data_IF_138593259769
#
_entry.id   IF_138593259769
#
_cell.length_a   1.000
_cell.length_b   1.000
_cell.length_c   1.000
_cell.angle_alpha   90.00
_cell.angle_beta   90.00
_cell.angle_gamma   90.00
#
_symmetry.space_group_name_H-M   'P 1'
#
loop_
_entity.id
_entity.type
_entity.pdbx_description
1 polymer ?
#
# COMPACT_ATOMS: atom_id res chain seq x y z
N UNK A 1 -12.64 -8.79 -6.11
CA UNK A 1 -11.01 -8.07 -6.40
C UNK A 1 -11.24 -6.89 -6.96
N UNK A 2 -10.21 -6.00 -6.58
CA UNK A 2 -10.02 -4.97 -6.84
C UNK A 2 -8.70 -4.46 -6.86
N UNK A 3 -7.86 -3.65 -7.83
CA UNK A 3 -6.81 -3.05 -8.43
C UNK A 3 -6.96 -1.59 -8.61
N UNK A 4 -6.25 -1.03 -7.62
CA UNK A 4 -6.24 0.70 -7.36
C UNK A 4 -4.97 0.52 -7.63
N UNK A 5 -4.56 0.90 -8.96
CA UNK A 5 -3.32 2.05 -9.33
C UNK A 5 -3.40 3.21 -9.36
N UNK A 6 -3.24 3.93 -8.00
CA UNK A 6 -3.43 5.59 -8.19
C UNK A 6 -3.02 6.44 -8.64
N UNK A 7 -3.59 7.52 -9.52
CA UNK A 7 -2.75 8.36 -10.37
C UNK A 7 -2.02 9.52 -9.14
N UNK A 8 -0.89 9.72 -9.52
CA UNK A 8 0.22 10.04 -8.36
C UNK A 8 1.18 10.81 -8.58
N UNK A 9 2.13 11.69 -8.10
CA UNK A 9 3.23 12.44 -8.60
C UNK A 9 4.13 12.23 -9.21
N UNK A 10 4.15 10.47 -9.15
CA UNK A 10 5.47 10.28 -9.56
C UNK A 10 7.00 9.89 -9.65
N UNK A 11 6.69 10.31 -8.17
CA UNK A 11 7.85 10.73 -7.57
C UNK A 11 9.18 9.35 -7.26
N UNK A 12 8.33 7.83 -7.16
CA UNK A 12 9.12 6.93 -7.36
C UNK A 12 9.77 6.93 -9.15
N UNK A 13 9.55 7.19 -10.03
CA UNK A 13 10.22 7.52 -11.12
C UNK A 13 11.35 8.29 -11.76
N UNK A 14 11.49 9.40 -10.91
CA UNK A 14 12.65 10.49 -10.67
C UNK A 14 13.76 9.56 -10.77
N UNK A 15 14.69 9.50 -11.93
CA UNK A 15 15.70 9.31 -12.22
C UNK A 15 17.08 9.97 -11.73
N UNK A 16 18.17 9.73 -10.37
CA UNK A 16 18.89 10.57 -10.08
C UNK A 16 19.64 11.09 -10.89
N UNK A 17 20.25 12.32 -11.00
CA UNK A 17 20.55 13.31 -11.80
C UNK A 17 19.44 13.61 -12.87
N UNK A 18 18.35 12.89 -13.26
CA UNK A 18 17.90 14.02 -14.30
C UNK A 18 16.63 15.26 -13.87
N UNK A 19 17.13 15.95 -13.79
CA UNK A 19 16.46 17.92 -13.33
C UNK A 19 15.29 17.58 -14.05
N UNK A 20 15.15 17.69 -15.24
CA UNK A 20 13.97 17.55 -16.35
C UNK A 20 12.90 16.72 -15.40
N UNK A 21 12.98 15.22 -14.70
CA UNK A 21 11.83 14.70 -13.90
C UNK A 21 11.69 15.33 -13.19
N UNK A 22 12.75 16.34 -12.25
CA UNK A 22 11.61 17.29 -11.29
C UNK A 22 11.06 18.07 -11.29
N UNK A 23 11.21 18.80 -12.46
CA UNK A 23 10.45 19.97 -13.08
C UNK A 23 8.88 19.67 -12.93
N UNK A 24 8.23 18.80 -12.97
CA UNK A 24 7.10 18.58 -12.77
C UNK A 24 6.28 18.25 -11.62
N UNK A 25 7.09 18.46 -10.32
CA UNK A 25 6.41 17.99 -9.09
C UNK A 25 6.60 19.35 -8.57
N UNK A 26 5.50 19.88 -7.89
CA UNK A 26 5.13 20.60 -7.67
C UNK A 26 4.52 20.40 -6.23
N UNK A 27 3.67 21.32 -5.47
CA UNK A 27 3.01 20.98 -4.35
C UNK A 27 1.60 21.02 -4.50
N UNK A 28 1.29 21.78 -5.81
CA UNK A 28 -0.64 22.13 -6.27
C UNK A 28 -0.35 20.57 -6.49
N UNK A 29 0.47 19.91 -7.34
CA UNK A 29 0.30 18.52 -8.26
C UNK A 29 0.14 17.38 -6.74
N UNK A 30 0.81 17.75 -5.59
CA UNK A 30 1.05 16.84 -4.64
C UNK A 30 -0.72 16.51 -3.75
N UNK A 31 -0.85 18.06 -3.91
CA UNK A 31 -2.14 18.27 -3.40
C UNK A 31 -3.30 17.64 -4.04
N UNK A 32 -3.07 17.79 -5.15
CA UNK A 32 -4.61 17.15 -6.38
C UNK A 32 -4.19 15.69 -6.55
N UNK A 33 -3.32 14.77 -6.45
CA UNK A 33 -3.03 13.51 -6.46
C UNK A 33 -3.40 13.06 -5.21
N UNK A 34 -2.83 13.27 -3.52
CA UNK A 34 -3.63 12.96 -2.82
C UNK A 34 -5.08 13.11 -2.29
N UNK A 35 -5.37 14.39 -3.27
CA UNK A 35 -7.13 14.39 -2.45
C UNK A 35 -7.89 13.20 -4.05
N UNK A 36 -6.95 12.91 -4.79
CA UNK A 36 -7.90 11.86 -6.20
C UNK A 36 -7.93 10.77 -5.05
N UNK A 37 -6.31 10.85 -4.51
CA UNK A 37 -6.32 9.04 -4.14
C UNK A 37 -7.17 8.92 -2.92
N UNK A 38 -7.35 9.51 -2.14
CA UNK A 38 -8.35 9.58 -1.01
C UNK A 38 -10.12 9.49 -1.42
N UNK A 39 -10.65 9.98 -2.81
CA UNK A 39 -11.50 9.61 -2.79
C UNK A 39 -11.60 8.29 -3.83
N UNK A 40 -10.18 8.22 -4.30
CA UNK A 40 -10.31 6.51 -5.39
C UNK A 40 -9.97 5.33 -3.88
N UNK A 41 -9.96 5.75 -3.00
CA UNK A 41 -9.77 4.36 -2.01
C UNK A 41 -11.14 4.53 -1.60
N UNK A 42 -11.82 5.68 -0.98
CA UNK A 42 -13.06 5.62 -0.30
C UNK A 42 -14.33 4.53 -1.68
N UNK A 43 -14.12 4.70 -2.44
CA UNK A 43 -15.00 4.27 -3.77
C UNK A 43 -14.45 3.14 -3.69
N UNK A 44 -13.42 2.42 -3.46
CA UNK A 44 -13.08 1.15 -3.70
C UNK A 44 -13.30 0.56 -2.53
N UNK A 45 -12.80 0.49 -1.15
CA UNK A 45 -13.52 -0.06 -0.28
C UNK A 45 -14.60 -0.32 -0.42
N UNK A 46 -15.35 1.42 -0.53
CA UNK A 46 -17.18 1.37 0.04
C UNK A 46 -17.64 -0.08 -1.45
N UNK A 47 -17.19 -0.30 -2.69
CA UNK A 47 -17.11 -1.06 -3.48
C UNK A 47 -17.22 -2.74 -3.41
N UNK A 48 -16.08 -2.71 -2.06
CA UNK A 48 -15.87 -4.11 -1.90
C UNK A 48 -16.85 -4.63 -1.39
N UNK A 49 -16.92 -5.97 -1.67
CA UNK A 49 -17.68 -7.30 -1.06
C UNK A 49 -17.49 -7.69 -0.03
N UNK A 50 -18.23 -8.09 1.15
CA UNK A 50 -17.56 -8.85 2.45
C UNK A 50 -16.83 -9.94 1.42
N UNK A 51 -15.32 -10.30 2.23
CA UNK A 51 -14.17 -11.00 1.99
C UNK A 51 -13.41 -10.97 0.74
N UNK A 52 -13.44 -9.59 -0.01
CA UNK A 52 -13.57 -8.90 -1.29
C UNK A 52 -12.04 -8.51 -0.67
N UNK A 53 -11.12 -7.95 -1.49
CA UNK A 53 -9.75 -7.55 -1.64
C UNK A 53 -9.18 -6.37 -2.29
N UNK A 54 -8.92 -5.39 -1.96
CA UNK A 54 -8.26 -4.23 -2.94
C UNK A 54 -6.35 -4.64 -2.53
N UNK A 55 -6.02 -4.11 -3.81
CA UNK A 55 -4.15 -3.83 -3.87
C UNK A 55 -4.58 -2.44 -4.36
N UNK A 56 -3.73 -1.69 -3.19
CA UNK A 56 -3.94 -0.31 -3.61
C UNK A 56 -1.77 0.11 -3.91
N UNK A 57 -1.93 0.67 -5.41
CA UNK A 57 -0.43 0.95 -5.40
C UNK A 57 -0.34 2.22 -6.15
N UNK A 58 0.92 3.05 -5.66
CA UNK A 58 1.49 3.76 -6.89
C UNK A 58 2.94 4.11 -6.84
N UNK A 59 3.33 4.39 -7.77
CA UNK A 59 4.54 5.00 -8.10
C UNK A 59 5.46 6.65 -7.31
N UNK A 60 4.91 6.70 -6.37
CA UNK A 60 5.16 7.32 -5.11
C UNK A 60 6.22 6.73 -4.05
N UNK A 61 6.64 7.75 -3.73
CA UNK A 61 7.28 7.23 -2.53
C UNK A 61 6.93 8.49 -1.08
N UNK A 62 5.97 9.17 -1.63
CA UNK A 62 5.86 10.46 -0.93
C UNK A 62 4.46 9.87 0.25
N UNK A 63 5.05 10.00 1.86
CA UNK A 63 3.93 9.13 2.43
C UNK A 63 2.68 9.70 2.38
N UNK A 64 2.19 11.19 2.47
CA UNK A 64 1.03 11.74 1.76
C UNK A 64 0.53 11.03 0.32
N UNK A 65 0.88 10.08 -0.09
CA UNK A 65 0.07 9.64 -1.35
C UNK A 65 -0.25 8.37 -1.28
N UNK A 66 0.54 7.59 -0.21
CA UNK A 66 0.55 6.29 0.72
C UNK A 66 0.07 5.98 1.66
N UNK A 67 0.81 5.81 2.91
CA UNK A 67 0.55 5.87 4.16
C UNK A 67 -0.56 6.68 4.70
N UNK A 68 -0.49 8.01 4.46
CA UNK A 68 -1.45 9.04 4.65
C UNK A 68 -3.04 8.82 4.37
N UNK A 69 -2.33 8.40 3.06
CA UNK A 69 -4.01 8.53 2.35
C UNK A 69 -5.07 7.23 2.19
N UNK A 70 -4.02 6.13 2.64
CA UNK A 70 -4.85 4.77 2.69
C UNK A 70 -4.94 4.70 4.74
N UNK A 71 -4.50 5.36 5.55
CA UNK A 71 -4.70 5.64 6.76
C UNK A 71 -6.04 6.18 7.22
N UNK A 72 -6.03 7.36 6.18
CA UNK A 72 -7.28 8.30 6.18
C UNK A 72 -8.57 7.24 5.82
N UNK A 73 -8.25 6.33 4.99
CA UNK A 73 -9.33 5.74 4.16
C UNK A 73 -10.03 4.23 5.00
N UNK A 74 -8.82 4.06 5.72
CA UNK A 74 -8.90 2.77 6.73
C UNK A 74 -10.07 3.19 7.97
N UNK A 75 -9.54 4.45 8.11
CA UNK A 75 -10.22 5.15 9.03
C UNK A 75 -11.46 5.41 8.74
N UNK A 76 -12.23 5.55 8.12
CA UNK A 76 -13.68 5.65 7.65
C UNK A 76 -14.48 4.11 7.33
N UNK A 77 -13.43 3.34 7.02
CA UNK A 77 -14.51 1.90 6.40
C UNK A 77 -13.63 0.91 7.56
N UNK A 78 -14.18 1.08 9.08
CA UNK A 78 -14.12 0.31 9.92
C UNK A 78 -14.36 -1.42 9.22
N UNK A 79 -14.93 -1.57 8.29
CA UNK A 79 -15.05 -2.64 8.19
C UNK A 79 -14.61 -3.52 7.26
N UNK A 80 -12.98 -2.63 6.75
CA UNK A 80 -11.66 -3.16 6.22
C UNK A 80 -10.54 -3.11 7.26
N UNK A 81 -9.62 -4.06 7.22
CA UNK A 81 -8.24 -4.27 7.54
C UNK A 81 -7.64 -4.32 6.53
N UNK A 82 -6.19 -3.91 7.07
CA UNK A 82 -4.59 -4.33 6.36
C UNK A 82 -4.28 -5.40 6.54
N UNK A 83 -4.09 -6.21 5.27
CA UNK A 83 -3.29 -7.55 5.55
C UNK A 83 -1.96 -7.19 4.76
N UNK A 84 -0.98 -7.19 5.93
CA UNK A 84 0.14 -7.36 6.01
C UNK A 84 1.07 -8.36 4.79
N UNK A 85 1.80 -7.43 4.24
CA UNK A 85 2.85 -8.02 2.90
C UNK A 85 4.38 -8.34 3.83
N UNK A 86 4.53 -8.37 4.28
CA UNK A 86 5.43 -8.56 5.07
C UNK A 86 5.80 -9.77 6.08
N UNK A 87 4.94 -10.92 6.06
CA UNK A 87 4.58 -12.04 6.50
C UNK A 87 4.12 -11.90 8.08
N UNK A 88 3.43 -11.29 8.80
CA UNK A 88 3.44 -10.77 9.90
C UNK A 88 1.14 -11.21 9.77
N UNK A 89 0.87 -11.68 10.59
CA UNK A 89 -0.53 -11.89 10.82
C UNK A 89 -1.68 -10.62 10.52
N UNK A 90 -2.84 -10.44 10.04
CA UNK A 90 -3.46 -9.32 10.10
C UNK A 90 -3.96 -9.28 11.42
N UNK A 91 -4.60 -8.17 11.38
CA UNK A 91 -5.18 -7.74 13.13
C UNK A 91 -6.60 -8.68 13.39
N UNK A 92 -6.99 -9.19 12.48
CA UNK A 92 -8.35 -10.31 12.93
C UNK A 92 -7.71 -11.74 12.78
N UNK A 93 -6.60 -12.14 11.88
CA UNK A 93 -5.72 -13.32 12.46
C UNK A 93 -5.17 -13.45 13.78
N UNK A 94 -4.28 -12.58 14.18
CA UNK A 94 -3.79 -12.35 15.23
C UNK A 94 -4.61 -12.46 16.57
N UNK A 95 -5.96 -11.62 16.59
CA UNK A 95 -7.67 -11.95 17.83
C UNK A 95 -8.04 -13.09 17.38
N UNK A 96 -8.22 -13.92 16.13
CA UNK A 96 -8.45 -14.94 16.07
C UNK A 96 -7.77 -16.21 16.97
N UNK A 97 -6.30 -16.08 16.89
CA UNK A 97 -5.36 -16.67 17.63
C UNK A 97 -5.10 -16.39 18.78
N UNK A 98 -5.57 -15.56 19.33
CA UNK A 98 -5.83 -15.22 21.29
C UNK A 98 -6.97 -16.05 21.19
N UNK A 99 -8.11 -15.97 21.04
CA UNK A 99 -9.30 -16.29 20.99
C UNK A 99 -9.35 -18.19 21.48
N UNK A 100 -8.59 -18.73 20.17
CA UNK A 100 -8.54 -20.16 19.71
C UNK A 100 -7.53 -21.10 20.41
N UNK A 101 -6.46 -20.25 20.11
CA UNK A 101 -4.86 -20.52 20.86
C UNK A 101 -4.17 -21.63 20.08
N UNK A 102 -4.78 -20.94 18.35
CA UNK A 102 -4.31 -21.77 17.25
C UNK A 102 -3.14 -20.59 17.00
N UNK A 103 -1.83 -21.39 15.95
CA UNK A 103 -1.52 -20.49 15.40
C UNK A 103 -1.99 -19.39 14.70
N UNK A 104 -1.62 -18.20 14.27
CA UNK A 104 -1.92 -16.98 13.52
C UNK A 104 -1.77 -17.91 12.18
N UNK A 105 -3.17 -17.64 10.95
CA UNK A 105 -2.77 -17.18 9.67
C UNK A 105 -1.89 -16.27 9.32
N UNK A 106 -0.40 -16.82 8.58
CA UNK A 106 0.13 -15.65 7.64
C UNK A 106 -0.43 -15.97 5.77
N UNK A 107 -0.78 -14.77 5.56
CA UNK A 107 -1.16 -15.25 4.32
C UNK A 107 0.15 -14.60 3.28
N UNK A 108 0.63 -15.67 3.37
CA UNK A 108 2.38 -15.71 2.51
C UNK A 108 1.77 -15.46 0.97
N UNK A 109 2.19 -14.44 0.19
CA UNK A 109 2.08 -14.50 -1.29
C UNK A 109 3.48 -14.45 -1.72
N UNK A 110 3.61 -14.19 -3.45
CA UNK A 110 4.66 -14.21 -3.92
C UNK A 110 5.72 -12.79 -3.58
N UNK A 111 4.74 -11.78 -3.42
CA UNK A 111 5.53 -10.43 -3.09
C UNK A 111 6.87 -10.92 -1.79
N UNK A 112 6.07 -11.20 -0.78
CA UNK A 112 6.43 -12.12 0.38
C UNK A 112 7.68 -12.65 0.39
N UNK A 113 7.70 -13.63 -0.40
CA UNK A 113 8.41 -14.70 -0.83
C UNK A 113 9.88 -13.97 -1.75
N UNK A 114 9.02 -12.98 -2.68
CA UNK A 114 10.27 -12.98 -3.39
C UNK A 114 11.04 -11.47 -2.31
N UNK A 115 10.59 -10.73 -1.71
CA UNK A 115 11.59 -10.01 -0.29
C UNK A 115 12.02 -10.77 0.33
N UNK A 116 11.77 -12.18 1.08
CA UNK A 116 12.49 -13.20 1.99
C UNK A 116 13.68 -13.52 1.43
N UNK A 117 13.66 -13.81 0.18
CA UNK A 117 14.32 -14.67 -0.67
C UNK A 117 15.20 -13.10 -1.72
N UNK A 118 15.23 -12.34 -1.06
CA UNK A 118 16.57 -10.97 -1.84
C UNK A 118 16.13 -10.42 -2.99
N UNK A 119 15.18 -11.05 -3.91
CA UNK A 119 14.64 -10.88 -5.53
C UNK A 119 13.89 -9.31 -5.58
N UNK A 120 13.47 -9.02 -4.33
CA UNK A 120 13.05 -7.44 -4.32
C UNK A 120 13.87 -7.06 -3.02
N UNK A 121 13.66 -5.80 -2.85
CA UNK A 121 14.17 -4.83 -1.71
C UNK A 121 13.15 -4.18 -1.63
N UNK A 122 12.64 -4.14 -0.31
CA UNK A 122 11.53 -3.43 0.49
C UNK A 122 12.30 -2.40 1.41
N UNK A 123 11.91 -1.64 1.97
CA UNK A 123 11.92 -0.19 2.67
C UNK A 123 11.02 -0.41 3.98
N UNK A 124 11.04 -0.56 4.90
CA UNK A 124 10.17 -0.40 6.20
C UNK A 124 9.30 1.47 5.89
N UNK A 125 8.37 1.49 6.00
CA UNK A 125 7.66 2.86 6.13
C UNK A 125 7.03 2.99 7.42
N UNK A 126 6.04 4.13 7.03
CA UNK A 126 5.42 4.97 8.35
C UNK A 126 4.47 3.85 8.43
N UNK A 127 4.04 2.72 7.77
CA UNK A 127 2.61 1.97 8.13
C UNK A 127 3.03 1.09 8.12
N UNK A 128 3.33 -0.15 9.28
CA UNK A 128 3.44 -1.88 9.15
C UNK A 128 2.28 -2.46 8.17
N UNK A 129 3.30 -3.62 7.62
CA UNK A 129 2.64 -4.39 6.87
C UNK A 129 2.27 -3.71 5.86
N UNK A 130 2.31 -2.62 4.87
CA UNK A 130 2.63 -1.96 3.97
C UNK A 130 4.13 -2.08 3.28
N UNK A 131 4.46 -2.27 1.85
CA UNK A 131 5.86 -2.52 1.43
C UNK A 131 5.43 -0.88 0.62
N UNK A 132 7.41 -0.15 0.32
CA UNK A 132 7.38 0.38 -0.18
C UNK A 132 9.16 -0.14 -0.82
N UNK A 133 9.16 -0.10 -1.99
CA UNK A 133 10.11 -0.57 -2.93
C UNK A 133 10.92 0.93 -3.49
N UNK A 134 12.19 0.94 -3.04
CA UNK A 134 13.18 2.31 -3.21
C UNK A 134 13.07 2.48 -4.53
N UNK A 135 13.29 3.10 -5.24
CA UNK A 135 13.68 3.31 -6.63
C UNK A 135 14.89 3.13 -6.81
N UNK A 136 15.73 2.37 -7.91
CA UNK A 136 16.81 1.62 -8.36
C UNK A 136 17.22 1.89 -9.51
N UNK A 137 18.44 1.48 -10.14
CA UNK A 137 18.97 1.95 -11.71
C UNK A 137 17.78 0.48 -12.37
N UNK A 138 17.09 -0.47 -11.44
CA UNK A 138 16.53 -1.54 -12.85
C UNK A 138 15.13 -1.18 -12.46
N UNK A 139 14.53 -0.42 -11.09
CA UNK A 139 12.74 -0.51 -10.66
C UNK A 139 12.94 0.90 -10.64
N UNK A 140 11.65 1.08 -10.60
CA UNK A 140 11.31 2.85 -10.44
C UNK A 140 10.41 2.08 -9.10
N UNK A 141 10.73 3.31 -8.12
CA UNK A 141 10.34 3.42 -6.59
C UNK A 141 8.29 3.10 -6.18
N UNK A 142 7.90 2.28 -5.86
CA UNK A 142 6.66 2.18 -5.50
C UNK A 142 6.42 1.54 -4.50
N UNK A 143 4.95 1.84 -4.09
CA UNK A 143 4.15 1.30 -2.92
C UNK A 143 3.09 0.73 -3.06
N UNK A 144 3.04 -0.59 -2.14
CA UNK A 144 1.95 -1.36 -2.28
C UNK A 144 1.10 -2.03 -0.60
N UNK A 145 -0.09 -1.70 -0.74
CA UNK A 145 -0.92 -2.31 0.44
C UNK A 145 -1.96 -3.36 0.00
N UNK A 146 -2.33 -4.25 0.71
CA UNK A 146 -3.54 -5.15 0.35
C UNK A 146 -4.06 -5.07 1.65
N UNK A 147 -5.49 -4.56 1.32
CA UNK A 147 -6.89 -4.18 2.42
C UNK A 147 -7.75 -5.60 1.94
N UNK A 148 -8.49 -5.80 2.83
CA UNK A 148 -9.73 -6.90 2.91
C UNK A 148 -10.61 -6.31 3.46
N UNK A 149 -12.02 -6.32 3.01
CA UNK A 149 -13.23 -6.34 3.45
C UNK A 149 -13.43 -7.20 4.36
N UNK A 150 -13.73 -7.26 6.14
CA UNK A 150 -14.21 -8.25 6.95
C UNK A 150 -16.39 -8.90 6.07
N UNK A 151 -15.87 -10.17 6.61
CA UNK A 151 -17.05 -10.73 6.38
C UNK A 151 -17.59 -10.94 7.56
#
# INVERSE_FOLDING_TARGET
RILLDAPCTGTGTVISGNEKSLRGLTEQLLVKCARSQRALLDRAMGALKPGGTLVYSTCSILPQENEDALQEALDKHMDCELIPLDGTPSESEARRAQDTGDKPRIECNALTEAIAEGHVSAIANGMPGTLTIPPSRDFEGFYIALVRKRS
#
